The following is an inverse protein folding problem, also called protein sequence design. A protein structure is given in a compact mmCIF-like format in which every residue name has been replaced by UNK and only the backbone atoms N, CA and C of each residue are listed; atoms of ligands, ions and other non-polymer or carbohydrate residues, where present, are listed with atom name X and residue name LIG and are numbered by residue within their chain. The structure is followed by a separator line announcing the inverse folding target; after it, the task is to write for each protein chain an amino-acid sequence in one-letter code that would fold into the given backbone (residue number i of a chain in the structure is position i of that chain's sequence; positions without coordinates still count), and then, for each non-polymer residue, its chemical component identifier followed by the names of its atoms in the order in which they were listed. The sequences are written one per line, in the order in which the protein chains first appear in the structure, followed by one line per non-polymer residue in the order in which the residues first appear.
data_IF_776095539722
#
_entry.id   IF_776095539722
#
_cell.length_a   1.000
_cell.length_b   1.000
_cell.length_c   1.000
_cell.angle_alpha   90.00
_cell.angle_beta   90.00
_cell.angle_gamma   90.00
#
_symmetry.space_group_name_H-M   'P 1'
#
loop_
_entity.id
_entity.type
_entity.pdbx_description
1 polymer ?
#
# COMPACT_ATOMS: atom_id res chain seq x y z
N UNK A 1 39.65 14.47 23.92
CA UNK A 1 38.20 14.98 23.60
C UNK A 1 37.76 14.75 21.76
N UNK A 2 37.61 13.60 22.02
CA UNK A 2 36.50 12.94 20.63
C UNK A 2 35.98 14.58 19.68
N UNK A 3 36.34 14.71 19.00
CA UNK A 3 35.69 15.80 17.85
C UNK A 3 34.20 14.59 17.61
N UNK A 4 32.78 15.76 17.82
CA UNK A 4 31.87 15.23 17.28
C UNK A 4 31.71 15.27 15.64
N UNK A 5 31.55 14.44 15.19
CA UNK A 5 30.85 14.75 13.89
C UNK A 5 29.79 14.98 13.36
N UNK A 6 29.50 15.96 12.87
CA UNK A 6 28.03 16.23 12.78
C UNK A 6 27.88 15.85 10.66
N UNK A 7 26.55 15.49 10.62
CA UNK A 7 26.22 14.90 9.38
C UNK A 7 24.89 15.79 9.25
N UNK A 8 24.36 16.45 8.02
CA UNK A 8 23.38 17.03 7.71
C UNK A 8 22.16 15.94 6.72
N UNK A 9 21.06 15.94 7.50
CA UNK A 9 20.57 14.78 6.67
C UNK A 9 19.03 15.35 6.09
N UNK A 10 18.78 15.37 5.12
CA UNK A 10 17.04 15.32 4.78
C UNK A 10 16.30 14.69 4.76
N UNK A 11 15.05 15.44 5.44
CA UNK A 11 14.24 14.78 5.97
C UNK A 11 13.32 14.43 5.04
N UNK A 12 13.28 14.89 3.72
CA UNK A 12 12.13 13.95 2.36
C UNK A 12 12.75 12.45 2.24
N UNK A 13 14.10 12.58 1.54
CA UNK A 13 14.59 11.29 1.19
C UNK A 13 16.12 10.97 2.24
N UNK A 14 16.36 10.90 3.48
CA UNK A 14 17.00 10.47 3.84
C UNK A 14 18.71 10.65 3.35
N UNK A 15 19.54 11.45 2.15
CA UNK A 15 19.87 11.86 1.79
C UNK A 15 21.27 12.41 2.92
N UNK A 16 22.46 11.66 3.18
CA UNK A 16 22.99 12.68 4.00
C UNK A 16 24.59 13.28 3.44
N UNK A 17 24.83 14.69 3.87
CA UNK A 17 25.66 15.29 3.41
C UNK A 17 26.75 15.70 4.81
N UNK A 18 27.86 15.64 4.53
CA UNK A 18 28.86 16.23 5.25
C UNK A 18 29.25 18.13 6.11
N UNK A 19 27.86 18.57 5.01
CA UNK A 19 27.70 19.85 5.26
C UNK A 19 26.51 20.24 5.22
N UNK A 20 25.92 21.93 5.34
CA UNK A 20 24.67 21.89 4.84
C UNK A 20 24.39 22.56 3.79
N UNK A 21 23.17 22.55 3.21
CA UNK A 21 23.25 23.17 1.89
C UNK A 21 21.47 23.50 2.01
N UNK A 22 21.14 24.52 0.91
CA UNK A 22 19.91 25.28 1.04
C UNK A 22 18.96 24.27 0.46
N UNK A 23 19.29 23.43 -0.30
CA UNK A 23 18.89 22.54 -1.75
C UNK A 23 19.51 20.79 -1.14
N UNK A 24 18.35 19.68 -1.14
CA UNK A 24 18.96 18.58 -1.34
C UNK A 24 19.41 18.27 -2.51
N UNK A 25 20.50 18.06 -2.38
CA UNK A 25 21.21 17.25 -4.28
C UNK A 25 20.58 15.93 -4.27
N UNK A 26 19.92 15.45 -3.60
CA UNK A 26 19.29 14.35 -4.39
C UNK A 26 17.49 13.90 -4.81
N UNK A 27 16.88 14.58 -3.50
CA UNK A 27 15.83 14.80 -3.92
C UNK A 27 14.91 16.24 -4.64
N UNK A 28 16.47 17.56 -4.69
CA UNK A 28 15.67 18.38 -5.14
C UNK A 28 14.84 19.72 -4.12
N UNK A 29 14.37 18.76 -2.65
CA UNK A 29 13.74 19.67 -1.83
C UNK A 29 14.69 20.53 -1.00
N UNK A 30 13.52 22.15 -1.39
CA UNK A 30 14.40 23.12 0.01
C UNK A 30 14.16 23.23 1.48
N UNK A 31 15.45 23.29 2.05
CA UNK A 31 15.42 23.37 3.74
C UNK A 31 14.91 22.43 4.12
N UNK A 32 15.07 21.33 3.69
CA UNK A 32 14.74 19.80 4.29
C UNK A 32 15.88 18.88 4.96
N UNK A 33 16.92 19.58 5.17
CA UNK A 33 18.07 19.56 5.90
C UNK A 33 18.45 19.77 7.50
N UNK A 34 18.40 18.48 8.58
CA UNK A 34 18.49 19.28 9.74
C UNK A 34 20.24 18.53 10.26
N UNK A 35 20.66 19.24 11.23
CA UNK A 35 22.14 18.88 11.37
C UNK A 35 21.44 17.29 12.55
N UNK A 36 22.28 16.41 12.07
CA UNK A 36 22.43 15.25 13.25
C UNK A 36 24.05 15.10 13.33
N UNK A 37 23.97 14.99 14.88
CA UNK A 37 25.18 14.44 15.69
C UNK A 37 25.69 12.91 15.50
N UNK A 38 26.38 12.71 14.92
CA UNK A 38 27.04 11.31 15.14
C UNK A 38 27.86 11.05 16.62
N UNK A 39 27.55 11.10 17.34
CA UNK A 39 28.03 10.06 18.58
C UNK A 39 29.38 9.63 18.01
N UNK A 40 30.97 9.86 18.69
CA UNK A 40 31.68 9.34 18.59
C UNK A 40 31.67 7.83 19.16
N UNK A 41 31.68 6.70 18.59
CA UNK A 41 31.66 5.64 19.30
C UNK A 41 32.79 5.47 20.62
N UNK A 42 32.14 5.26 21.30
CA UNK A 42 32.96 4.59 22.91
C UNK A 42 33.12 3.34 22.59
N UNK A 43 34.17 2.94 22.65
CA UNK A 43 35.24 1.31 22.60
C UNK A 43 34.74 0.87 23.61
N UNK A 44 33.13 0.03 23.42
CA UNK A 44 33.26 -1.52 24.14
C UNK A 44 31.89 -2.12 24.05
N UNK A 45 31.90 -2.80 22.19
CA UNK A 45 31.22 -3.72 21.93
C UNK A 45 31.83 -4.09 20.71
N UNK A 46 31.73 -5.14 20.38
CA UNK A 46 32.41 -5.36 18.79
C UNK A 46 31.25 -5.30 17.97
N UNK A 47 31.40 -4.50 17.15
CA UNK A 47 30.28 -4.71 15.88
C UNK A 47 30.03 -6.19 15.62
N UNK A 48 28.91 -6.85 16.36
CA UNK A 48 28.34 -7.74 15.56
C UNK A 48 27.75 -7.56 14.49
N UNK A 49 28.11 -8.52 13.31
CA UNK A 49 27.77 -8.10 11.63
C UNK A 49 26.76 -7.37 11.49
N UNK A 50 27.15 -6.66 11.19
CA UNK A 50 26.12 -5.70 9.78
C UNK A 50 25.64 -6.68 9.15
N UNK A 51 24.77 -7.78 9.38
CA UNK A 51 23.83 -9.02 8.22
C UNK A 51 23.33 -7.50 7.70
N UNK A 52 23.77 -8.73 6.54
CA UNK A 52 22.19 -7.74 5.40
C UNK A 52 21.00 -7.80 5.54
N UNK A 53 19.89 -7.69 5.20
CA UNK A 53 18.45 -8.06 5.13
C UNK A 53 18.51 -9.69 4.68
N UNK A 54 19.56 -10.37 4.62
CA UNK A 54 19.31 -12.08 3.47
C UNK A 54 19.43 -12.85 4.42
N UNK A 55 19.64 -13.14 5.94
CA UNK A 55 19.89 -14.25 6.84
C UNK A 55 20.76 -13.92 7.77
N UNK A 56 21.00 -15.20 8.19
CA UNK A 56 22.08 -15.35 9.59
C UNK A 56 23.77 -15.59 9.17
N UNK A 57 23.92 -15.95 7.94
CA UNK A 57 25.38 -16.41 7.68
C UNK A 57 25.50 -15.95 6.50
N UNK A 58 26.45 -15.59 6.38
CA UNK A 58 27.33 -14.99 5.03
C UNK A 58 28.38 -16.78 4.58
N UNK A 59 27.59 -17.28 3.99
CA UNK A 59 27.95 -18.89 3.57
C UNK A 59 27.88 -18.45 1.89
N UNK A 60 29.22 -19.00 1.25
CA UNK A 60 28.96 -19.01 0.10
C UNK A 60 28.45 -20.24 -0.61
N UNK A 61 27.53 -20.21 -1.17
CA UNK A 61 26.68 -21.35 -1.04
C UNK A 61 26.29 -21.48 -2.80
N UNK A 62 26.58 -22.61 -3.73
CA UNK A 62 26.07 -22.57 -5.26
C UNK A 62 24.61 -22.79 -5.21
N UNK A 63 24.13 -21.72 -6.01
CA UNK A 63 22.29 -21.70 -5.81
C UNK A 63 21.77 -22.81 -6.48
N UNK A 64 22.47 -24.10 -7.24
CA UNK A 64 21.70 -25.79 -6.94
C UNK A 64 21.92 -25.97 -5.70
N UNK A 65 22.76 -26.25 -4.94
CA UNK A 65 22.49 -26.46 -3.40
C UNK A 65 21.54 -25.98 -2.68
N UNK A 66 20.58 -24.69 -2.97
CA UNK A 66 19.92 -24.33 -2.22
C UNK A 66 18.50 -25.17 -2.04
N UNK A 67 18.28 -25.52 -1.12
CA UNK A 67 17.08 -26.44 -1.33
C UNK A 67 16.37 -25.09 -1.14
N UNK A 68 14.84 -25.27 -2.20
CA UNK A 68 13.98 -24.34 -2.81
C UNK A 68 13.25 -25.46 -1.45
N UNK A 69 13.27 -25.31 -0.49
CA UNK A 69 12.50 -25.19 0.56
C UNK A 69 10.82 -24.62 0.23
N UNK A 70 9.92 -24.91 -0.55
CA UNK A 70 8.52 -24.50 -0.68
C UNK A 70 8.21 -23.90 0.74
N UNK A 71 8.80 -22.20 1.32
CA UNK A 71 8.24 -21.98 2.15
C UNK A 71 6.45 -21.99 2.39
N UNK A 72 5.93 -22.94 2.97
CA UNK A 72 4.19 -22.92 3.26
C UNK A 72 4.00 -21.41 3.39
N UNK A 73 3.01 -21.43 2.58
CA UNK A 73 2.65 -20.00 2.62
C UNK A 73 1.32 -20.40 3.79
N UNK A 74 0.42 -19.47 4.38
CA UNK A 74 -0.80 -19.60 5.32
C UNK A 74 -1.13 -18.20 5.00
N UNK A 75 -2.37 -18.57 5.55
CA UNK A 75 -3.77 -17.66 4.31
C UNK A 75 -3.77 -16.85 5.96
N UNK A 76 -4.46 -15.39 5.51
CA UNK A 76 -4.80 -14.63 6.51
C UNK A 76 -6.01 -14.86 6.69
N UNK A 77 -6.91 -15.51 6.34
CA UNK A 77 -8.30 -15.72 6.65
C UNK A 77 -9.21 -15.05 6.16
N UNK A 78 -8.17 -14.12 4.76
CA UNK A 78 -9.16 -13.20 4.11
C UNK A 78 -8.31 -13.47 2.65
N UNK A 79 -9.47 -14.11 1.74
CA UNK A 79 -9.16 -14.63 0.38
C UNK A 79 -8.81 -13.38 -0.45
N UNK A 80 -9.30 -12.09 -0.38
CA UNK A 80 -8.81 -10.64 -1.33
C UNK A 80 -7.23 -9.94 -0.18
N UNK A 81 -7.33 -10.48 1.02
CA UNK A 81 -5.73 -10.24 1.67
C UNK A 81 -4.94 -10.98 1.15
N UNK A 82 -4.78 -12.53 0.76
CA UNK A 82 -4.53 -13.60 0.09
C UNK A 82 -3.85 -13.15 -1.06
N UNK A 83 -4.83 -12.90 -1.97
CA UNK A 83 -4.61 -12.55 -3.45
C UNK A 83 -3.79 -11.91 -3.56
N UNK A 84 -3.63 -10.44 -3.21
CA UNK A 84 -2.72 -9.03 -3.46
C UNK A 84 -1.58 -9.64 -2.43
N UNK A 85 -1.29 -10.22 -1.52
CA UNK A 85 0.04 -11.27 -0.96
C UNK A 85 0.92 -12.07 -1.98
N UNK A 86 -0.01 -12.79 -2.86
CA UNK A 86 0.14 -13.17 -3.71
C UNK A 86 -0.01 -15.45 -3.07
N UNK A 87 -0.88 -14.94 -2.51
CA UNK A 87 -0.90 -16.37 -2.24
C UNK A 87 -1.57 -16.45 -0.28
N UNK A 88 -1.14 -15.38 0.10
CA UNK A 88 -0.95 -15.19 1.85
C UNK A 88 0.49 -15.33 2.60
N UNK A 89 0.37 -15.29 3.34
CA UNK A 89 1.98 -14.97 4.51
C UNK A 89 2.95 -16.00 4.15
N UNK A 90 4.29 -15.30 3.96
CA UNK A 90 4.97 -16.00 3.89
C UNK A 90 6.19 -15.95 4.70
N UNK A 91 6.52 -16.60 5.71
CA UNK A 91 6.96 -17.12 6.87
C UNK A 91 8.37 -16.07 6.60
N UNK A 92 8.64 -15.27 7.83
CA UNK A 92 9.98 -14.40 7.74
C UNK A 92 9.73 -13.18 6.73
N UNK A 93 8.37 -12.66 5.76
CA UNK A 93 8.24 -11.47 5.08
C UNK A 93 7.94 -10.69 6.21
N UNK A 94 8.40 -9.14 5.25
CA UNK A 94 7.73 -7.99 6.29
C UNK A 94 7.32 -7.66 4.69
N UNK A 95 6.23 -6.84 5.29
CA UNK A 95 4.72 -6.74 4.53
C UNK A 95 4.59 -4.98 5.15
N UNK A 96 4.06 -4.16 4.10
CA UNK A 96 3.50 -2.82 4.74
C UNK A 96 2.80 -2.60 3.63
N UNK A 97 1.56 -2.16 5.00
CA UNK A 97 0.38 -1.87 4.75
C UNK A 97 0.03 -0.21 4.93
N UNK A 98 -0.01 -0.01 3.93
CA UNK A 98 -0.21 1.74 4.07
C UNK A 98 -1.99 1.97 3.20
N UNK A 99 -2.09 2.86 3.28
CA UNK A 99 -3.29 4.07 3.06
C UNK A 99 -3.58 5.23 3.96
N UNK A 100 -4.77 5.84 3.58
CA UNK A 100 -5.04 6.76 4.45
C UNK A 100 -5.94 6.49 5.73
N UNK A 101 -5.57 8.14 6.53
CA UNK A 101 -6.69 7.76 7.95
C UNK A 101 -7.62 7.09 7.73
N UNK A 102 -8.38 6.25 8.50
CA UNK A 102 -9.96 6.39 8.67
C UNK A 102 -10.15 5.20 7.22
N UNK A 103 -8.80 4.31 6.15
CA UNK A 103 -9.25 3.59 5.39
C UNK A 103 -9.34 2.04 5.66
N UNK A 104 -9.25 1.75 7.00
CA UNK A 104 -9.45 0.67 7.63
C UNK A 104 -8.41 -0.42 8.03
N UNK A 105 -7.17 0.34 8.05
CA UNK A 105 -5.89 -0.34 7.99
C UNK A 105 -5.96 -1.53 9.31
N UNK A 106 -6.32 -0.97 10.58
CA UNK A 106 -6.44 -1.24 11.67
C UNK A 106 -7.47 -2.29 11.94
N UNK A 107 -8.72 -2.32 11.69
CA UNK A 107 -9.84 -2.46 11.36
C UNK A 107 -9.34 -4.40 10.89
N UNK A 108 -8.73 -3.87 9.83
CA UNK A 108 -8.24 -5.15 8.46
C UNK A 108 -7.44 -6.60 9.10
N UNK A 109 -6.24 -5.48 10.12
CA UNK A 109 -5.38 -6.31 11.08
C UNK A 109 -5.86 -6.92 12.13
N UNK A 110 -6.71 -5.97 12.58
CA UNK A 110 -7.26 -6.80 13.85
C UNK A 110 -8.10 -7.90 13.72
N UNK A 111 -9.01 -7.63 12.56
CA UNK A 111 -10.36 -8.72 11.98
C UNK A 111 -8.86 -10.09 11.91
N UNK A 112 -7.95 -10.09 10.49
CA UNK A 112 -6.86 -10.82 10.45
C UNK A 112 -6.47 -11.28 11.64
N UNK A 113 -5.80 -10.62 12.55
CA UNK A 113 -5.13 -11.06 13.99
C UNK A 113 -6.19 -12.37 14.63
N UNK A 114 -7.24 -11.58 15.31
CA UNK A 114 -7.93 -12.59 16.37
C UNK A 114 -8.25 -13.53 15.28
N UNK A 115 -8.15 -14.05 13.55
CA UNK A 115 -8.80 -15.36 12.83
C UNK A 115 -7.49 -15.90 13.16
N UNK A 116 -6.07 -15.30 13.18
CA UNK A 116 -4.89 -16.12 13.27
C UNK A 116 -4.52 -16.65 14.47
N UNK A 117 -4.98 -15.92 15.64
CA UNK A 117 -4.29 -15.95 16.79
C UNK A 117 -5.20 -17.37 17.53
N UNK A 118 -6.16 -17.43 16.74
CA UNK A 118 -6.59 -19.15 17.29
C UNK A 118 -5.75 -20.37 16.55
N UNK A 119 -5.30 -20.27 16.16
CA UNK A 119 -4.33 -21.24 15.41
C UNK A 119 -2.74 -20.88 15.65
N UNK A 120 -2.36 -19.79 15.67
CA UNK A 120 -0.54 -19.84 16.18
C UNK A 120 -0.68 -18.04 17.14
N UNK A 121 0.72 -18.32 17.87
CA UNK A 121 1.00 -17.01 18.65
C UNK A 121 0.53 -15.46 17.47
N UNK A 122 0.13 -14.58 18.12
CA UNK A 122 0.09 -13.47 17.22
C UNK A 122 0.10 -12.25 18.10
N UNK A 123 1.11 -10.79 17.71
CA UNK A 123 1.22 -10.57 18.73
C UNK A 123 0.59 -9.02 17.51
N UNK A 124 0.14 -8.10 18.45
CA UNK A 124 -0.36 -6.90 17.80
C UNK A 124 -0.07 -5.49 19.13
N UNK A 125 1.00 -4.69 18.26
CA UNK A 125 1.81 -4.03 18.75
C UNK A 125 1.01 -2.29 18.68
N UNK A 126 0.60 -1.40 19.39
CA UNK A 126 -0.16 -0.32 19.11
C UNK A 126 1.18 0.52 19.99
N UNK A 127 1.37 1.88 18.70
CA UNK A 127 1.90 3.06 19.30
C UNK A 127 1.36 4.07 19.19
N UNK A 128 -0.24 4.00 18.83
CA UNK A 128 -0.92 5.17 18.64
C UNK A 128 -2.25 5.32 19.65
N UNK A 129 -3.14 3.81 19.50
CA UNK A 129 -3.78 3.33 20.40
C UNK A 129 -3.68 2.72 22.11
N UNK A 130 -4.79 3.22 22.48
CA UNK A 130 -4.67 2.55 23.81
C UNK A 130 -4.95 1.02 23.95
N UNK A 131 -4.95 0.05 24.51
CA UNK A 131 -5.25 -1.28 24.95
C UNK A 131 -6.78 -1.32 24.67
N UNK A 132 -7.36 -0.58 25.55
CA UNK A 132 -8.98 -0.38 25.51
C UNK A 132 -9.58 0.09 24.40
N UNK A 133 -8.88 1.37 23.58
CA UNK A 133 -9.48 1.44 22.42
C UNK A 133 -9.65 -0.03 21.32
N UNK A 134 -8.78 -0.53 21.21
CA UNK A 134 -8.67 -1.54 20.93
C UNK A 134 -9.51 -2.68 20.96
N UNK A 135 -9.52 -2.86 21.82
CA UNK A 135 -10.59 -3.94 22.89
C UNK A 135 -12.02 -3.50 22.42
N UNK A 136 -12.18 -2.28 22.59
CA UNK A 136 -13.65 -1.82 22.42
C UNK A 136 -14.17 -1.69 20.82
N UNK A 137 -12.68 -1.51 20.25
CA UNK A 137 -12.95 -1.84 18.67
C UNK A 137 -13.59 -2.99 18.12
N UNK A 138 -12.26 -3.96 18.92
CA UNK A 138 -12.83 -5.57 18.89
C UNK A 138 -14.39 -6.42 19.32
N UNK A 139 -14.46 -5.94 20.75
CA UNK A 139 -15.79 -5.52 20.97
C UNK A 139 -16.98 -5.78 19.99
N UNK A 140 -16.61 -4.15 19.12
CA UNK A 140 -17.96 -3.71 18.45
C UNK A 140 -17.75 -4.61 17.41
N UNK A 141 -17.06 -4.91 16.99
CA UNK A 141 -16.24 -6.25 15.45
C UNK A 141 -16.78 -7.42 16.13
N UNK A 142 -17.14 -7.67 17.06
CA UNK A 142 -17.89 -9.10 17.47
C UNK A 142 -16.05 -10.41 17.22
N UNK A 143 -15.43 -9.73 17.62
CA UNK A 143 -14.35 -10.52 17.26
C UNK A 143 -13.89 -11.51 18.49
N UNK A 144 -13.31 -12.92 18.23
CA UNK A 144 -13.23 -13.86 19.15
C UNK A 144 -11.22 -12.84 19.61
N UNK A 145 -11.18 -12.43 21.15
CA UNK A 145 -9.97 -11.56 21.52
C UNK A 145 -9.45 -13.11 22.11
N UNK A 146 -9.65 -13.89 22.92
CA UNK A 146 -9.26 -14.74 24.03
C UNK A 146 -7.69 -15.36 23.38
N UNK A 147 -7.39 -15.30 22.30
CA UNK A 147 -5.78 -15.69 22.06
C UNK A 147 -5.06 -14.54 21.43
N UNK A 148 -5.29 -13.64 21.16
CA UNK A 148 -4.92 -12.17 20.26
C UNK A 148 -4.01 -11.55 21.42
N UNK A 149 -2.11 -11.25 21.74
CA UNK A 149 -1.92 -10.81 22.13
C UNK A 149 -1.63 -9.53 21.93
N UNK A 150 -2.19 -8.19 23.02
CA UNK A 150 -1.01 -7.13 22.83
C UNK A 150 -0.66 -6.29 23.24
N UNK A 151 0.12 -5.64 22.86
CA UNK A 151 1.10 -4.35 23.33
C UNK A 151 1.18 -2.75 23.61
N UNK A 152 1.03 -2.17 24.21
CA UNK A 152 1.13 -0.72 24.12
C UNK A 152 2.60 -0.22 23.71
N UNK A 153 3.40 0.09 22.91
CA UNK A 153 4.84 0.34 22.66
C UNK A 153 5.14 0.90 21.70
N UNK A 154 6.38 1.77 21.91
CA UNK A 154 6.77 2.73 20.96
C UNK A 154 8.48 2.48 20.96
N UNK A 155 9.16 1.79 22.29
CA UNK A 155 10.55 1.87 21.83
C UNK A 155 10.91 0.26 21.08
N UNK A 156 11.58 0.40 20.35
CA UNK A 156 11.60 -0.50 19.27
C UNK A 156 12.57 -1.85 20.08
N UNK A 157 13.12 -1.59 21.02
CA UNK A 157 13.75 -2.66 21.52
C UNK A 157 12.91 -3.54 22.43
N UNK A 158 11.94 -2.84 23.32
CA UNK A 158 11.20 -3.61 23.96
C UNK A 158 10.22 -4.08 23.48
N UNK A 159 10.09 -3.84 21.59
CA UNK A 159 9.03 -4.75 21.04
C UNK A 159 9.72 -6.02 20.46
N UNK A 160 11.16 -5.69 20.33
CA UNK A 160 11.98 -7.06 19.90
C UNK A 160 12.02 -7.62 21.05
N UNK A 161 12.32 -7.47 22.05
CA UNK A 161 12.82 -7.97 23.79
C UNK A 161 10.91 -9.01 23.80
N UNK A 162 10.05 -8.55 23.78
CA UNK A 162 8.40 -9.04 23.81
C UNK A 162 8.46 -9.91 22.81
N UNK A 163 8.67 -9.73 21.49
CA UNK A 163 8.85 -10.54 20.20
C UNK A 163 9.51 -12.07 20.61
N UNK A 164 10.94 -11.72 20.74
CA UNK A 164 12.01 -12.69 21.20
C UNK A 164 10.93 -13.91 21.87
N UNK A 165 10.34 -13.08 23.48
CA UNK A 165 9.64 -13.60 24.77
C UNK A 165 8.73 -14.53 24.18
N UNK A 166 7.41 -13.90 23.13
CA UNK A 166 6.28 -14.84 22.73
C UNK A 166 6.41 -15.36 21.69
N UNK A 167 7.49 -15.20 21.03
CA UNK A 167 7.90 -16.08 19.28
C UNK A 167 6.36 -15.96 18.43
N UNK A 168 5.95 -14.50 18.07
CA UNK A 168 4.88 -14.85 17.78
C UNK A 168 4.86 -14.92 15.96
N UNK A 169 3.92 -15.84 15.52
CA UNK A 169 3.92 -15.99 13.86
C UNK A 169 3.99 -15.32 13.26
N UNK A 170 2.66 -14.00 13.77
CA UNK A 170 2.68 -12.69 13.20
C UNK A 170 3.34 -11.95 13.74
N UNK A 171 3.31 -10.60 13.56
CA UNK A 171 4.08 -9.35 14.56
C UNK A 171 3.55 -8.15 13.71
N UNK A 172 2.51 -7.55 14.20
CA UNK A 172 1.75 -5.93 13.49
C UNK A 172 2.65 -5.26 14.22
N UNK A 173 2.98 -4.30 14.00
CA UNK A 173 3.03 -3.00 14.13
C UNK A 173 2.61 -1.48 13.76
N UNK A 174 1.66 -1.14 14.82
CA UNK A 174 0.89 -0.01 14.14
C UNK A 174 0.55 1.27 15.41
N UNK A 175 1.29 2.29 14.62
CA UNK A 175 2.45 2.54 13.31
C UNK A 175 3.60 2.55 13.15
N UNK A 176 4.07 2.26 12.28
CA UNK A 176 5.90 2.58 12.29
C UNK A 176 6.18 3.54 12.26
N UNK A 177 5.48 5.00 12.01
CA UNK A 177 5.61 6.13 11.91
C UNK A 177 6.08 6.53 13.43
N UNK A 178 5.56 6.25 14.83
CA UNK A 178 5.49 6.24 15.90
C UNK A 178 6.78 5.71 16.24
N UNK A 179 7.24 4.48 16.22
CA UNK A 179 7.99 3.82 17.12
C UNK A 179 9.50 4.21 17.13
N UNK A 180 10.03 4.19 17.90
CA UNK A 180 11.55 4.84 17.64
C UNK A 180 12.72 4.34 18.47
N UNK A 181 13.93 4.80 18.28
CA UNK A 181 14.88 3.78 18.62
C UNK A 181 15.90 4.92 19.49
N UNK A 182 15.98 4.33 20.97
CA UNK A 182 17.20 5.30 21.82
C UNK A 182 18.30 5.26 21.24
N UNK A 183 18.72 4.35 20.34
CA UNK A 183 20.34 4.78 19.11
C UNK A 183 20.23 6.10 18.34
N UNK A 184 19.54 6.90 18.43
CA UNK A 184 18.99 7.73 17.58
C UNK A 184 18.67 9.28 18.33
N UNK A 185 19.32 10.11 17.67
CA UNK A 185 18.75 11.73 18.64
C UNK A 185 17.52 11.87 18.18
N UNK A 186 17.00 11.81 17.07
CA UNK A 186 15.89 12.37 15.81
C UNK A 186 14.67 12.03 16.13
N UNK A 187 14.08 12.79 16.09
CA UNK A 187 12.66 12.73 16.60
C UNK A 187 11.72 11.51 16.23
N UNK A 188 11.03 10.57 17.06
CA UNK A 188 10.44 9.84 16.81
C UNK A 188 9.21 9.94 15.23
N UNK A 189 9.11 9.46 14.35
CA UNK A 189 7.93 9.57 12.92
C UNK A 189 9.28 10.44 12.32
N UNK A 190 10.35 11.05 12.39
CA UNK A 190 11.34 11.07 11.48
C UNK A 190 11.67 10.18 10.45
N UNK A 191 12.32 10.25 9.83
CA UNK A 191 12.50 9.29 8.58
C UNK A 191 13.84 8.36 8.81
N UNK A 192 14.70 8.77 9.39
CA UNK A 192 15.85 8.29 10.61
C UNK A 192 15.11 7.10 11.57
N UNK A 193 14.28 7.84 12.09
CA UNK A 193 13.98 7.16 12.49
C UNK A 193 13.36 5.97 12.30
N UNK A 194 11.94 6.28 11.33
CA UNK A 194 11.23 4.67 10.53
C UNK A 194 12.24 3.96 10.12
N UNK A 195 13.55 4.16 9.27
CA UNK A 195 14.19 3.85 8.52
C UNK A 195 14.98 2.25 9.42
N UNK A 196 16.06 3.14 10.67
CA UNK A 196 15.92 2.36 11.44
C UNK A 196 15.79 1.53 12.09
N UNK A 197 14.14 1.88 13.18
CA UNK A 197 13.32 0.26 13.34
C UNK A 197 12.78 -0.42 12.69
N UNK A 198 12.26 0.08 11.62
CA UNK A 198 12.13 -0.93 10.29
C UNK A 198 12.93 -1.56 9.93
N UNK A 199 14.28 -1.22 10.26
CA UNK A 199 15.76 -1.96 9.12
C UNK A 199 15.71 -3.63 10.62
N UNK A 200 14.85 -2.65 12.19
CA UNK A 200 15.68 -4.10 13.01
C UNK A 200 14.55 -4.81 12.95
N UNK A 201 13.59 -4.34 12.67
CA UNK A 201 12.09 -5.35 13.07
C UNK A 201 11.97 -6.22 11.82
N UNK A 202 12.77 -5.69 10.53
CA UNK A 202 12.91 -6.73 9.26
C UNK A 202 13.93 -7.89 9.20
N UNK A 203 15.36 -7.49 10.19
CA UNK A 203 15.93 -8.34 10.63
C UNK A 203 15.69 -9.24 11.28
N UNK A 204 14.85 -9.16 11.97
CA UNK A 204 13.89 -10.00 13.44
C UNK A 204 13.09 -10.85 12.57
N UNK A 205 12.67 -10.15 11.97
CA UNK A 205 11.47 -11.20 11.03
C UNK A 205 12.23 -12.39 9.77
N UNK A 206 13.30 -12.10 9.60
CA UNK A 206 14.09 -13.02 8.75
C UNK A 206 15.04 -14.22 9.48
N UNK A 207 14.85 -13.69 10.70
CA UNK A 207 16.11 -14.00 11.86
C UNK A 207 15.09 -15.45 12.46
N UNK A 208 14.10 -15.00 12.44
CA UNK A 208 13.48 -15.97 13.41
C UNK A 208 11.45 -16.49 12.88
N UNK A 209 11.43 -16.02 11.32
CA UNK A 209 10.65 -16.66 10.29
C UNK A 209 9.19 -15.86 10.54
N UNK A 210 9.10 -14.84 11.86
CA UNK A 210 8.17 -14.10 12.11
C UNK A 210 7.55 -13.32 10.46
N UNK A 211 6.16 -13.44 10.19
CA UNK A 211 5.76 -12.00 9.98
C UNK A 211 5.05 -11.26 10.19
N UNK A 212 6.04 -9.89 9.62
CA UNK A 212 5.94 -8.55 10.00
C UNK A 212 5.33 -8.02 9.22
N UNK A 213 4.18 -7.73 9.59
CA UNK A 213 3.14 -6.07 8.98
C UNK A 213 3.63 -4.79 9.74
N UNK A 214 4.50 -4.23 8.99
CA UNK A 214 4.55 -2.56 9.74
C UNK A 214 2.98 -1.85 8.82
N UNK A 215 2.07 -1.11 9.62
CA UNK A 215 0.95 0.08 9.20
C UNK A 215 2.01 1.25 8.83
N UNK A 216 1.87 1.57 7.91
CA UNK A 216 2.02 2.92 6.91
C UNK A 216 0.73 4.29 7.04
N UNK A 217 1.34 5.55 7.27
CA UNK A 217 0.22 6.28 6.34
C UNK A 217 0.78 6.76 5.38
N UNK A 218 0.10 7.23 4.39
CA UNK A 218 0.10 7.88 3.11
C UNK A 218 0.14 9.19 2.86
N UNK A 219 1.24 10.38 2.51
CA UNK A 219 1.14 11.38 1.92
C UNK A 219 -0.26 12.02 1.00
N UNK A 220 -0.91 13.04 0.99
CA UNK A 220 -2.22 13.66 0.52
C UNK A 220 -1.68 13.62 -1.06
N UNK A 221 -0.88 13.08 -1.67
CA UNK A 221 -0.33 12.68 -3.12
C UNK A 221 -0.61 11.11 -3.36
N UNK A 222 -1.40 10.24 -2.26
CA UNK A 222 -1.15 9.04 -2.44
C UNK A 222 0.13 8.35 -2.20
N UNK A 223 1.15 8.86 -1.98
CA UNK A 223 2.42 8.35 -1.81
C UNK A 223 2.74 7.58 -0.45
N UNK A 224 3.53 6.72 -0.23
CA UNK A 224 3.56 5.57 1.55
C UNK A 224 4.08 7.08 1.99
N UNK A 225 3.57 7.83 2.67
CA UNK A 225 4.10 8.69 4.10
C UNK A 225 5.21 8.00 4.81
N UNK A 226 6.65 8.20 4.53
CA UNK A 226 7.77 7.10 5.10
C UNK A 226 8.25 6.53 4.06
N UNK A 227 9.27 6.66 3.90
CA UNK A 227 9.73 7.10 2.49
C UNK A 227 9.73 5.52 1.57
N UNK A 228 10.16 5.93 0.26
CA UNK A 228 10.28 5.25 -0.73
C UNK A 228 12.04 4.17 -0.01
N UNK A 229 12.70 4.54 1.32
CA UNK A 229 13.50 4.07 1.76
C UNK A 229 12.89 3.02 2.07
N UNK A 230 11.83 2.65 2.80
CA UNK A 230 10.85 1.60 3.44
C UNK A 230 10.82 0.41 1.98
N UNK A 231 10.57 0.82 1.05
CA UNK A 231 10.71 -0.07 -0.56
C UNK A 231 11.95 -0.69 -0.44
N UNK A 232 12.62 -0.64 -0.22
CA UNK A 232 13.99 -1.65 -0.24
C UNK A 232 14.10 -2.56 0.55
N UNK A 233 13.59 -2.76 1.61
CA UNK A 233 13.89 -3.48 3.05
C UNK A 233 12.43 -4.44 2.87
N UNK A 234 11.29 -3.70 2.49
CA UNK A 234 10.13 -4.50 2.31
C UNK A 234 10.28 -6.08 1.48
N UNK A 235 9.26 -6.92 1.51
CA UNK A 235 8.99 -7.69 0.86
C UNK A 235 7.72 -7.80 0.05
N UNK A 236 6.96 -7.09 0.23
CA UNK A 236 5.56 -6.90 -0.18
C UNK A 236 4.75 -5.24 0.65
N UNK A 237 4.35 -4.69 -0.46
CA UNK A 237 3.48 -3.40 -0.20
C UNK A 237 2.50 -3.39 -0.66
N UNK A 238 1.27 -3.16 0.26
CA UNK A 238 0.48 -2.85 -0.22
C UNK A 238 -0.53 -1.73 0.20
N UNK A 239 -1.57 -1.35 -0.62
CA UNK A 239 -2.19 0.20 -0.59
C UNK A 239 -3.75 -0.27 -0.09
N UNK A 240 -4.22 0.74 1.13
CA UNK A 240 -5.60 0.18 1.46
C UNK A 240 -6.64 1.63 1.11
N UNK A 241 -7.31 1.89 0.01
CA UNK A 241 -8.13 2.70 -0.20
C UNK A 241 -9.09 2.86 -0.73
N UNK A 242 -9.64 3.79 -0.56
CA UNK A 242 -11.59 4.32 -0.28
C UNK A 242 -11.43 5.30 -0.10
N UNK A 243 -12.93 6.07 -0.69
CA UNK A 243 -12.94 7.38 -0.47
C UNK A 243 -13.88 7.45 1.10
N UNK A 244 -14.17 8.32 1.72
CA UNK A 244 -15.37 8.40 3.07
C UNK A 244 -16.34 7.84 2.86
N UNK A 245 -16.81 8.72 1.62
CA UNK A 245 -18.22 8.29 1.46
C UNK A 245 -18.86 6.96 0.82
N UNK A 246 -17.40 6.47 0.38
CA UNK A 246 -17.21 5.19 -0.15
C UNK A 246 -17.50 4.00 0.71
N UNK A 247 -18.70 3.07 0.30
CA UNK A 247 -18.66 1.38 1.78
C UNK A 247 -17.38 0.60 1.10
N UNK A 248 -17.03 0.41 -0.17
CA UNK A 248 -16.57 -0.30 -0.58
C UNK A 248 -14.46 0.14 -0.15
N UNK A 249 -13.60 -0.71 0.16
CA UNK A 249 -12.29 -0.51 0.15
C UNK A 249 -11.35 -1.31 -1.13
N UNK A 250 -10.70 -0.91 -1.95
CA UNK A 250 -9.45 -1.77 -2.60
C UNK A 250 -8.29 -2.03 -2.05
N UNK A 251 -7.57 -2.81 -1.70
CA UNK A 251 -6.23 -3.42 -1.46
C UNK A 251 -5.29 -3.39 -2.77
N UNK A 252 -4.50 -2.78 -3.22
CA UNK A 252 -3.60 -2.69 -4.27
C UNK A 252 -2.23 -3.26 -3.81
N UNK A 253 -1.84 -4.19 -4.35
CA UNK A 253 -0.42 -4.42 -4.41
C UNK A 253 0.62 -3.53 -4.94
N UNK A 254 1.16 -2.95 -4.48
CA UNK A 254 2.22 -2.16 -4.64
C UNK A 254 3.89 -2.48 -5.15
N UNK A 255 4.36 -3.72 -4.73
CA UNK A 255 5.47 -4.34 -4.39
C UNK A 255 5.23 -5.97 -3.83
N UNK A 256 5.72 -6.49 -4.78
CA UNK A 256 5.51 -8.34 -4.47
C UNK A 256 6.56 -9.01 -4.46
N UNK A 257 7.52 -9.26 -3.57
CA UNK A 257 8.33 -9.94 -4.01
C UNK A 257 8.04 -11.82 -4.25
N UNK A 258 7.17 -12.40 -3.84
CA UNK A 258 6.37 -13.39 -3.80
C UNK A 258 4.96 -14.10 -4.96
N UNK A 259 4.76 -12.92 -5.13
CA UNK A 259 3.68 -12.83 -6.31
C UNK A 259 3.89 -11.46 -7.37
N UNK A 260 2.41 -11.85 -8.39
CA UNK A 260 2.26 -10.64 -9.28
C UNK A 260 2.12 -9.67 -8.66
N UNK A 261 2.51 -8.34 -8.90
CA UNK A 261 2.46 -7.07 -8.70
C UNK A 261 1.02 -6.40 -9.65
N UNK A 262 0.40 -5.19 -8.39
CA UNK A 262 -0.97 -4.70 -8.82
C UNK A 262 -2.11 -6.04 -9.15
N UNK A 263 -2.25 -6.62 -8.04
CA UNK A 263 -3.00 -7.59 -8.06
C UNK A 263 -3.85 -6.95 -7.09
N UNK A 264 -5.44 -6.94 -7.08
CA UNK A 264 -6.44 -5.79 -6.71
C UNK A 264 -7.62 -7.43 -5.27
N UNK A 265 -7.85 -6.34 -4.07
CA UNK A 265 -8.42 -6.92 -3.56
C UNK A 265 -9.88 -6.27 -3.14
N UNK A 266 -10.81 -6.82 -3.05
CA UNK A 266 -11.86 -5.73 -3.19
C UNK A 266 -12.68 -6.24 -1.48
N UNK A 267 -13.11 -5.35 -0.13
CA UNK A 267 -13.89 -5.54 0.58
C UNK A 267 -15.02 -4.04 0.71
N UNK A 268 -16.13 -4.80 1.57
CA UNK A 268 -17.05 -3.69 1.89
C UNK A 268 -17.09 -3.36 3.36
N UNK A 269 -16.73 -1.86 3.86
CA UNK A 269 -17.00 -1.59 4.94
C UNK A 269 -18.17 -1.63 5.82
N UNK A 270 -18.42 -2.09 6.79
CA UNK A 270 -19.95 -2.74 7.24
C UNK A 270 -19.51 -1.91 8.87
N UNK A 271 -20.55 -2.10 9.02
CA UNK A 271 -20.83 -2.29 11.66
C UNK A 271 -20.05 -2.63 11.67
N UNK A 272 -19.63 -4.26 11.59
CA UNK A 272 -18.93 -5.15 11.98
C UNK A 272 -18.12 -5.15 11.22
N UNK A 273 -17.43 -4.46 10.63
CA UNK A 273 -15.63 -4.51 9.88
C UNK A 273 -15.84 -5.02 7.92
N UNK A 274 -14.81 -5.23 7.83
CA UNK A 274 -14.35 -5.35 6.69
C UNK A 274 -14.63 -6.68 6.12
N UNK A 275 -15.42 -6.56 5.21
CA UNK A 275 -16.09 -8.10 4.32
C UNK A 275 -15.68 -8.33 2.70
N UNK A 276 -14.54 -9.48 2.46
CA UNK A 276 -14.82 -9.62 1.08
C UNK A 276 -16.03 -9.42 0.33
N UNK A 277 -15.63 -8.69 -1.13
CA UNK A 277 -16.55 -8.83 -1.93
C UNK A 277 -16.52 -10.01 -2.77
N UNK A 278 -17.16 -10.77 -2.77
CA UNK A 278 -17.18 -12.53 -3.80
C UNK A 278 -17.27 -11.67 -5.43
N UNK A 279 -18.08 -10.53 -5.53
CA UNK A 279 -18.00 -10.31 -7.18
C UNK A 279 -18.18 -8.15 -6.94
N UNK A 280 -16.17 -8.64 -7.49
CA UNK A 280 -16.15 -7.09 -7.47
C UNK A 280 -16.35 -6.36 -8.76
N UNK A 281 -16.70 -7.05 -9.75
CA UNK A 281 -17.03 -6.65 -10.85
C UNK A 281 -18.90 -5.02 -10.55
N UNK A 282 -19.45 -6.40 -9.70
CA UNK A 282 -20.65 -5.45 -9.31
C UNK A 282 -20.64 -3.89 -8.68
N UNK A 283 -19.48 -3.86 -8.54
CA UNK A 283 -19.31 -2.31 -7.76
C UNK A 283 -18.91 -1.09 -9.26
N UNK A 284 -18.07 -1.26 -9.97
CA UNK A 284 -17.84 -1.20 -11.40
C UNK A 284 -18.88 -0.86 -12.44
N UNK A 285 -19.95 -1.39 -11.98
CA UNK A 285 -21.36 -2.05 -13.01
C UNK A 285 -22.66 -1.04 -12.10
N UNK A 286 -22.95 0.21 -13.35
CA UNK A 286 -23.92 0.61 -12.44
C UNK A 286 -25.33 0.18 -12.91
N UNK A 287 -25.95 -0.65 -11.96
CA UNK A 287 -27.77 -1.21 -12.12
C UNK A 287 -28.41 -0.30 -12.67
N UNK A 288 -28.48 0.32 -14.14
CA UNK A 288 -29.53 1.02 -14.20
C UNK A 288 -30.95 -0.13 -14.78
N UNK A 289 -32.05 0.11 -14.17
CA UNK A 289 -33.03 -0.96 -14.79
C UNK A 289 -33.48 -0.96 -16.33
N UNK A 290 -32.59 0.29 -17.37
CA UNK A 290 -32.78 0.45 -18.23
C UNK A 290 -31.54 0.63 -19.01
N UNK A 291 -31.68 0.29 -20.33
CA UNK A 291 -30.25 0.71 -20.99
C UNK A 291 -30.61 2.08 -21.26
N UNK A 292 -29.00 2.79 -21.18
CA UNK A 292 -29.16 4.42 -21.37
C UNK A 292 -27.74 4.65 -22.62
N UNK A 293 -27.90 4.92 -23.53
CA UNK A 293 -26.98 5.51 -24.85
C UNK A 293 -25.84 6.34 -23.64
N UNK A 294 -24.93 5.61 -24.24
CA UNK A 294 -23.18 6.54 -23.86
C UNK A 294 -22.80 5.03 -22.79
N UNK A 295 -23.36 3.98 -22.45
CA UNK A 295 -22.79 2.74 -21.75
C UNK A 295 -22.63 1.54 -22.17
N UNK A 296 -21.63 1.87 -22.28
CA UNK A 296 -20.48 0.25 -22.04
C UNK A 296 -20.04 -0.82 -20.99
N UNK A 297 -19.81 -1.78 -21.10
CA UNK A 297 -19.49 -2.71 -20.50
C UNK A 297 -18.17 -3.21 -21.24
N UNK A 298 -16.63 -2.86 -20.44
CA UNK A 298 -15.37 -3.76 -20.98
C UNK A 298 -14.74 -4.64 -19.63
N UNK A 299 -14.51 -5.97 -20.29
CA UNK A 299 -13.52 -6.46 -19.47
C UNK A 299 -12.14 -5.97 -19.45
N UNK A 300 -11.57 -5.46 -18.14
CA UNK A 300 -10.40 -4.87 -17.88
C UNK A 300 -9.64 -6.17 -17.11
N UNK A 301 -8.30 -5.73 -17.02
CA UNK A 301 -7.22 -7.02 -16.33
C UNK A 301 -7.02 -6.00 -14.89
N UNK A 302 -6.87 -6.50 -13.65
CA UNK A 302 -6.09 -6.15 -12.56
C UNK A 302 -5.46 -7.16 -11.83
N UNK A 303 -3.87 -6.49 -12.43
CA UNK A 303 -3.45 -8.02 -12.17
C UNK A 303 -3.69 -8.57 -12.77
N UNK A 304 -3.91 -9.88 -11.75
CA UNK A 304 -4.51 -11.38 -12.64
C UNK A 304 -6.28 -11.58 -12.81
N UNK A 305 -7.03 -10.30 -12.72
CA UNK A 305 -8.37 -10.67 -12.30
C UNK A 305 -9.02 -10.19 -13.74
N UNK A 306 -9.67 -10.66 -13.89
CA UNK A 306 -10.76 -9.94 -14.95
C UNK A 306 -11.74 -8.99 -13.94
N UNK A 307 -12.14 -8.09 -14.38
CA UNK A 307 -13.23 -7.03 -14.13
C UNK A 307 -13.99 -6.51 -14.99
N UNK A 308 -15.32 -6.36 -14.68
CA UNK A 308 -16.22 -5.92 -15.83
C UNK A 308 -16.25 -4.75 -14.93
N UNK A 309 -15.59 -3.74 -15.98
CA UNK A 309 -16.06 -2.15 -15.51
C UNK A 309 -16.83 -1.14 -16.43
N UNK A 310 -17.93 -0.89 -16.45
CA UNK A 310 -18.84 0.23 -17.28
C UNK A 310 -17.99 1.45 -17.81
N UNK A 311 -17.76 1.78 -18.79
CA UNK A 311 -17.51 3.18 -19.47
C UNK A 311 -19.25 3.90 -19.90
N UNK A 312 -19.05 5.03 -18.87
CA UNK A 312 -19.86 6.14 -19.55
C UNK A 312 -19.72 7.11 -20.82
N UNK A 313 -20.04 7.50 -21.36
CA UNK A 313 -19.71 8.71 -22.48
C UNK A 313 -20.82 9.41 -22.70
N UNK A 314 -20.80 10.70 -22.44
CA UNK A 314 -21.40 11.91 -22.90
C UNK A 314 -21.07 12.84 -23.86
N UNK A 315 -21.82 12.90 -24.90
CA UNK A 315 -21.34 13.50 -26.01
C UNK A 315 -22.76 15.00 -26.11
N UNK A 316 -22.71 16.07 -26.10
CA UNK A 316 -23.35 17.45 -26.29
C UNK A 316 -23.13 17.99 -27.17
N UNK A 317 -23.73 18.81 -27.67
CA UNK A 317 -23.66 20.49 -28.32
C UNK A 317 -22.53 21.18 -27.75
N UNK A 318 -21.46 21.70 -27.89
CA UNK A 318 -20.88 22.56 -27.49
C UNK A 318 -20.98 24.33 -27.48
N UNK A 319 -21.80 24.94 -26.33
CA UNK A 319 -22.39 26.64 -26.19
C UNK A 319 -20.94 27.19 -25.90
N UNK A 320 -19.59 27.05 -26.18
CA UNK A 320 -18.67 28.01 -25.69
C UNK A 320 -18.15 28.10 -26.66
N UNK A 321 -18.26 27.89 -27.51
CA UNK A 321 -17.10 28.17 -29.06
C UNK A 321 -15.94 27.06 -28.96
N UNK A 322 -15.28 26.62 -27.97
CA UNK A 322 -13.97 25.88 -27.53
C UNK A 322 -14.84 24.39 -26.88
N UNK A 323 -15.52 23.23 -27.81
CA UNK A 323 -15.58 21.53 -27.09
C UNK A 323 -14.92 21.37 -26.27
N UNK A 324 -15.08 21.18 -25.16
CA UNK A 324 -14.32 20.59 -24.00
C UNK A 324 -14.48 19.06 -24.02
N UNK A 325 -12.80 18.40 -23.71
CA UNK A 325 -12.70 16.69 -23.52
C UNK A 325 -12.47 16.50 -22.56
N UNK A 326 -13.40 16.02 -21.89
CA UNK A 326 -13.38 15.24 -20.35
C UNK A 326 -12.67 13.69 -19.96
N UNK A 327 -11.91 13.01 -19.40
CA UNK A 327 -11.98 12.25 -19.55
C UNK A 327 -11.03 11.60 -17.67
N UNK A 328 -11.93 10.79 -17.39
CA UNK A 328 -11.79 10.43 -15.91
C UNK A 328 -11.97 9.16 -15.83
N UNK A 329 -11.14 8.53 -15.79
CA UNK A 329 -10.44 6.71 -15.38
C UNK A 329 -9.91 6.59 -17.20
N UNK A 330 -10.29 7.58 -17.73
CA UNK A 330 -8.80 7.32 -18.86
C UNK A 330 -7.47 8.66 -19.44
N UNK A 331 -6.71 8.53 -19.95
CA UNK A 331 -6.17 9.57 -20.35
C UNK A 331 -6.25 10.45 -21.20
N UNK A 332 -6.46 11.50 -20.86
CA UNK A 332 -6.87 12.63 -21.51
C UNK A 332 -6.34 12.37 -23.61
N UNK A 333 -5.38 12.48 -23.34
CA UNK A 333 -4.67 12.63 -25.16
C UNK A 333 -5.09 11.14 -25.64
N UNK A 334 -5.34 9.85 -25.08
CA UNK A 334 -5.98 8.90 -25.56
C UNK A 334 -7.36 9.29 -26.20
N UNK A 335 -8.26 10.03 -25.16
CA UNK A 335 -9.39 10.22 -25.46
C UNK A 335 -9.61 11.16 -26.98
N UNK A 336 -8.63 12.03 -27.04
CA UNK A 336 -8.71 12.95 -28.37
C UNK A 336 -7.84 12.46 -29.24
N UNK A 337 -7.17 11.25 -29.48
CA UNK A 337 -6.78 10.86 -30.44
C UNK A 337 -7.91 9.60 -30.96
N UNK A 338 -8.34 8.87 -29.95
CA UNK A 338 -9.72 7.91 -30.70
C UNK A 338 -10.86 8.81 -31.02
N UNK A 339 -10.55 10.19 -30.85
CA UNK A 339 -12.20 10.98 -31.72
C UNK A 339 -11.59 11.38 -32.71
N UNK A 340 -10.33 11.47 -32.90
CA UNK A 340 -9.74 12.33 -34.40
C UNK A 340 -9.83 10.98 -35.21
N UNK A 341 -9.60 9.37 -34.90
CA UNK A 341 -9.40 8.42 -35.40
C UNK A 341 -11.76 8.23 -35.69
N UNK A 342 -11.93 8.17 -35.15
CA UNK A 342 -13.36 8.42 -35.40
C UNK A 342 -14.18 9.74 -36.23
N UNK A 343 -13.30 10.59 -36.26
CA UNK A 343 -13.56 11.08 -37.26
C UNK A 343 -12.98 11.11 -38.79
N UNK A 344 -11.34 10.41 -38.56
CA UNK A 344 -10.93 10.55 -40.10
C UNK A 344 -11.55 8.84 -40.54
N UNK A 345 -11.85 7.76 -39.77
CA UNK A 345 -11.99 6.62 -40.15
C UNK A 345 -13.53 6.19 -40.66
N UNK A 346 -14.77 6.96 -40.14
CA UNK A 346 -15.76 6.87 -39.36
C UNK A 346 -16.54 7.93 -39.96
N UNK A 347 -15.97 8.77 -40.24
CA UNK A 347 -17.03 10.16 -40.45
C UNK A 347 -18.11 10.53 -39.75
N UNK A 348 -17.80 10.23 -38.70
CA UNK A 348 -18.85 10.61 -37.14
C UNK A 348 -17.65 12.62 -36.89
N UNK A 349 -18.33 13.05 -37.14
CA UNK A 349 -17.85 14.57 -36.26
C UNK A 349 -18.36 15.01 -35.06
N UNK A 350 -17.39 14.95 -34.38
CA UNK A 350 -17.72 15.48 -32.81
C UNK A 350 -16.77 16.89 -32.58
N UNK A 351 -15.95 17.44 -33.76
CA UNK A 351 -15.68 18.53 -33.49
C UNK A 351 -16.26 20.18 -32.99
N UNK A 352 -17.72 19.96 -33.01
CA UNK A 352 -18.23 21.09 -32.02
C UNK A 352 -18.90 20.67 -30.98
N UNK A 353 -18.39 19.52 -30.49
CA UNK A 353 -19.42 19.12 -29.34
C UNK A 353 -18.30 18.73 -28.13
N UNK A 354 -18.70 18.80 -27.26
CA UNK A 354 -18.67 18.61 -26.05
C UNK A 354 -18.21 16.80 -25.72
N UNK A 355 -17.39 16.57 -24.98
CA UNK A 355 -17.05 15.16 -25.09
C UNK A 355 -17.11 14.73 -23.48
N UNK A 356 -17.61 14.31 -22.89
CA UNK A 356 -17.14 13.60 -21.57
C UNK A 356 -17.02 11.94 -21.30
N UNK A 357 -16.39 11.38 -21.01
CA UNK A 357 -16.12 9.80 -20.79
C UNK A 357 -15.48 9.79 -18.85
N UNK A 358 -16.76 8.67 -18.70
CA UNK A 358 -16.09 8.23 -17.10
C UNK A 358 -16.01 6.60 -16.95
N UNK A 359 -14.78 6.39 -16.32
CA UNK A 359 -15.02 5.02 -15.70
C UNK A 359 -15.43 4.96 -14.70
N UNK A 360 -16.35 4.12 -14.49
CA UNK A 360 -17.09 3.47 -12.81
C UNK A 360 -16.23 3.34 -12.19
N UNK A 361 -16.81 3.67 -10.88
CA UNK A 361 -16.00 3.17 -9.84
C UNK A 361 -14.64 3.11 -9.71
N UNK A 362 -14.06 4.70 -10.54
CA UNK A 362 -12.92 5.11 -10.17
C UNK A 362 -11.15 4.14 -10.49
N UNK A 363 -11.72 2.92 -11.37
CA UNK A 363 -10.57 2.35 -12.49
C UNK A 363 -10.14 2.93 -13.14
N UNK A 364 -9.06 3.29 -13.45
CA UNK A 364 -8.20 3.97 -14.30
C UNK A 364 -8.03 2.66 -15.27
N UNK A 365 -8.31 2.51 -16.67
CA UNK A 365 -8.32 2.16 -17.91
C UNK A 365 -6.88 2.49 -18.71
N UNK A 366 -5.85 1.89 -18.53
CA UNK A 366 -4.62 2.09 -19.00
C UNK A 366 -4.08 1.08 -20.41
N UNK A 367 -4.68 0.44 -20.28
CA UNK A 367 -4.59 -0.34 -21.50
C UNK A 367 -5.52 -0.64 -22.76
N UNK A 368 -5.32 -0.67 -24.00
CA UNK A 368 -6.21 -0.99 -24.93
C UNK A 368 -7.05 -1.29 -25.05
N UNK A 369 -7.49 -2.33 -24.50
CA UNK A 369 -8.74 -3.14 -24.39
C UNK A 369 -10.04 -2.03 -24.13
N UNK A 370 -9.76 -0.83 -23.41
CA UNK A 370 -10.84 -0.05 -23.60
C UNK A 370 -11.04 0.86 -24.50
N UNK A 371 -9.95 1.01 -25.39
CA UNK A 371 -10.33 1.85 -26.51
C UNK A 371 -11.52 1.74 -27.42
N UNK A 372 -11.89 0.63 -27.78
CA UNK A 372 -13.18 0.08 -28.69
C UNK A 372 -14.68 0.09 -27.33
N UNK A 373 -14.33 0.12 -26.47
CA UNK A 373 -15.36 0.44 -25.68
C UNK A 373 -15.76 1.75 -25.68
N UNK A 374 -14.67 2.75 -25.41
CA UNK A 374 -14.82 4.15 -24.86
C UNK A 374 -15.41 4.44 -26.58
N UNK A 375 -14.94 4.20 -27.68
CA UNK A 375 -15.66 4.72 -28.99
C UNK A 375 -16.84 4.17 -29.49
N UNK A 376 -17.50 3.12 -28.47
CA UNK A 376 -19.01 2.86 -28.70
C UNK A 376 -19.50 3.23 -28.01
N UNK A 377 -19.55 3.95 -26.71
CA UNK A 377 -19.60 4.65 -25.99
C UNK A 377 -20.19 5.79 -26.17
N UNK A 378 -19.03 6.78 -26.93
CA UNK A 378 -18.86 7.71 -27.75
C UNK A 378 -20.31 8.22 -28.88
N UNK A 379 -19.78 6.97 -29.72
CA UNK A 379 -20.82 6.60 -30.82
C UNK A 379 -22.28 6.33 -30.30
N UNK A 380 -22.29 6.06 -29.20
CA UNK A 380 -24.03 5.40 -28.77
C UNK A 380 -24.48 6.59 -28.49
N UNK A 381 -23.88 7.42 -27.51
CA UNK A 381 -24.55 9.11 -26.80
C UNK A 381 -24.69 9.68 -27.81
N UNK A 382 -23.72 9.44 -28.82
CA UNK A 382 -24.32 10.81 -29.95
C UNK A 382 -25.13 10.55 -30.81
N UNK A 383 -25.57 9.21 -30.86
CA UNK A 383 -26.77 8.53 -31.84
C UNK A 383 -27.97 8.58 -30.80
N UNK A 384 -28.13 8.67 -29.83
CA UNK A 384 -28.81 8.38 -28.75
C UNK A 384 -30.04 7.19 -29.00
#
# INVERSE_FOLDING_TARGET
MAKTKTAFVCNDCGADYSKWQGQCSACHAWNTLTEVRIAGTSSAASPKSRGGFAGTTAVVQKLADIDLIDLPRFSSGFAELDRVLGGGFVPGSAILIGGHPGAGKSTLLLQTLCKLAAQAPALYVTGEESPQQIAMRAKRLGLATDALQLMAETDVNEILAAAQKHKPKVLVVDSIQVIHSDALTSAPGSVAQVRDCAALLTRYAKQTGTVLILVGHVTKDGSLAGPKVLEHMIDCSVLLEGEQDSRYRTLRGQKNRFGAVNELGVFAMTDVGLKEVLNPSAIFLERAETPAPGTVVVVVWEGTRPLLVEIQALVDASNLGNPRRVAVGFEQNRLAMLLAVLHRHVGLHVGDQDVFANVVGGVRIAETSGDLSLLLAVVSSLRN
#
